data_IF_595605620233
#
_entry.id   IF_595605620233
#
_cell.length_a   1.000
_cell.length_b   1.000
_cell.length_c   1.000
_cell.angle_alpha   90.00
_cell.angle_beta   90.00
_cell.angle_gamma   90.00
#
_symmetry.space_group_name_H-M   'P 1'
#
loop_
_entity.id
_entity.type
_entity.pdbx_description
1 polymer ?
#
# COMPACT_ATOMS: atom_id res chain seq x y z
N UNK A 1 4.40 31.54 0.47
CA UNK A 1 3.02 31.22 0.17
C UNK A 1 2.16 30.47 1.05
N UNK A 2 1.09 31.22 1.99
CA UNK A 2 0.11 30.40 2.38
C UNK A 2 -0.68 29.93 1.75
N UNK A 3 -1.01 28.54 1.73
CA UNK A 3 -2.37 27.91 0.55
C UNK A 3 -2.60 27.27 1.80
N UNK A 4 -4.10 27.41 2.15
CA UNK A 4 -4.94 26.95 2.70
C UNK A 4 -6.14 25.50 2.36
N UNK A 5 -6.05 24.54 3.17
CA UNK A 5 -6.48 23.47 2.74
C UNK A 5 -7.82 22.88 3.50
N UNK A 6 -8.81 22.91 3.24
CA UNK A 6 -9.84 22.32 4.08
C UNK A 6 -9.93 20.80 4.68
N UNK A 7 -9.82 20.49 5.16
CA UNK A 7 -9.76 19.48 6.05
C UNK A 7 -10.92 18.74 7.30
N UNK A 8 -10.99 17.47 7.40
CA UNK A 8 -12.43 17.12 8.52
C UNK A 8 -11.39 17.22 9.49
N UNK A 9 -12.57 17.83 10.71
CA UNK A 9 -11.90 17.98 12.33
C UNK A 9 -11.17 16.70 12.01
N UNK A 10 -11.93 15.15 12.05
CA UNK A 10 -11.20 14.08 12.56
C UNK A 10 -9.90 13.57 11.87
N UNK A 11 -9.54 14.39 10.42
CA UNK A 11 -8.47 14.44 9.88
C UNK A 11 -7.76 15.00 10.67
N UNK A 12 -7.51 16.51 10.86
CA UNK A 12 -7.15 17.76 12.06
C UNK A 12 -6.80 16.78 13.33
N UNK A 13 -7.73 16.13 13.87
CA UNK A 13 -7.46 15.55 14.80
C UNK A 13 -6.50 14.50 14.83
N UNK A 14 -6.09 13.59 14.05
CA UNK A 14 -5.09 12.47 13.32
C UNK A 14 -3.92 13.40 13.10
N UNK A 15 -3.95 14.41 12.60
CA UNK A 15 -2.58 14.94 12.12
C UNK A 15 -2.00 15.74 13.63
N UNK A 16 -2.85 16.16 14.64
CA UNK A 16 -2.43 16.76 15.80
C UNK A 16 -1.90 15.35 16.54
N UNK A 17 -2.58 14.28 16.59
CA UNK A 17 -1.46 13.27 17.60
C UNK A 17 -0.38 12.86 17.08
N UNK A 18 0.00 13.48 15.40
CA UNK A 18 1.33 12.23 15.20
C UNK A 18 2.49 14.09 15.34
N UNK A 19 1.40 14.80 15.68
CA UNK A 19 2.87 16.09 14.95
C UNK A 19 3.49 15.58 16.43
N UNK A 20 4.78 16.68 16.22
CA UNK A 20 6.03 16.86 17.16
C UNK A 20 5.49 18.19 18.22
N UNK A 21 6.18 18.56 19.38
CA UNK A 21 5.83 19.56 20.15
C UNK A 21 6.21 21.20 19.51
N UNK A 22 7.78 20.46 18.21
CA UNK A 22 8.06 21.46 18.08
C UNK A 22 7.98 21.50 16.79
N UNK A 23 7.52 20.73 15.72
CA UNK A 23 7.17 20.76 14.35
C UNK A 23 5.64 22.21 13.77
N UNK A 24 5.96 22.56 12.61
CA UNK A 24 4.42 23.06 12.29
C UNK A 24 3.68 22.09 11.74
N UNK A 25 2.69 22.04 11.00
CA UNK A 25 1.71 21.18 10.40
C UNK A 25 2.77 21.12 8.81
N UNK A 26 3.23 21.73 8.33
CA UNK A 26 3.71 22.25 7.12
C UNK A 26 4.99 21.16 6.79
N UNK A 27 5.56 21.49 7.94
CA UNK A 27 7.08 20.18 8.63
C UNK A 27 6.62 18.68 9.14
N UNK A 28 5.22 18.44 9.59
CA UNK A 28 4.93 17.32 9.42
C UNK A 28 4.17 16.84 7.67
N UNK A 29 3.32 17.53 7.20
CA UNK A 29 3.28 16.93 6.13
C UNK A 29 4.57 16.71 4.84
N UNK A 30 5.53 17.87 5.37
CA UNK A 30 6.82 17.54 4.37
C UNK A 30 7.58 16.21 5.20
N UNK A 31 7.62 15.62 6.28
CA UNK A 31 7.96 14.58 7.08
C UNK A 31 6.88 13.28 6.43
N UNK A 32 5.59 13.36 6.33
CA UNK A 32 4.67 12.42 5.71
C UNK A 32 4.92 12.07 4.20
N UNK A 33 5.10 13.56 3.52
CA UNK A 33 4.97 13.07 1.81
C UNK A 33 6.11 12.63 1.93
N UNK A 34 7.82 12.49 2.52
CA UNK A 34 9.01 12.26 2.63
C UNK A 34 9.04 10.65 2.54
N UNK A 35 7.86 10.43 3.25
CA UNK A 35 7.49 9.03 3.66
C UNK A 35 6.51 8.59 2.45
N UNK A 36 5.80 9.39 1.61
CA UNK A 36 5.27 9.07 0.71
C UNK A 36 5.30 9.94 -1.11
N UNK A 37 6.62 9.59 -1.46
CA UNK A 37 6.72 10.56 -2.87
C UNK A 37 5.50 9.55 -3.63
N UNK A 38 5.80 10.52 -4.96
CA UNK A 38 4.55 9.14 -5.91
C UNK A 38 5.60 8.24 -6.50
N UNK A 39 6.64 8.63 -6.27
CA UNK A 39 7.48 6.89 -6.36
C UNK A 39 7.46 5.90 -5.04
N UNK A 40 7.32 6.33 -4.32
CA UNK A 40 7.46 5.68 -2.84
C UNK A 40 5.93 5.11 -2.64
N UNK A 41 4.49 5.13 -3.19
CA UNK A 41 3.20 5.54 -3.48
C UNK A 41 3.31 3.84 -4.65
N UNK A 42 4.32 4.57 -5.33
CA UNK A 42 4.31 3.54 -6.97
C UNK A 42 4.96 1.82 -6.64
N UNK A 43 6.14 2.44 -5.69
CA UNK A 43 7.20 1.17 -5.27
C UNK A 43 6.63 0.55 -3.92
N UNK A 44 5.35 1.19 -3.35
CA UNK A 44 4.64 0.37 -2.57
C UNK A 44 3.24 -0.24 -3.02
N UNK A 45 3.30 0.31 -4.08
CA UNK A 45 2.44 -0.11 -4.86
C UNK A 45 2.81 -1.39 -5.91
N UNK A 46 3.98 -1.34 -5.89
CA UNK A 46 4.96 -2.54 -5.81
C UNK A 46 5.16 -3.85 -4.68
N UNK A 47 4.37 -3.99 -4.47
CA UNK A 47 3.89 -5.37 -3.96
C UNK A 47 3.40 -6.43 -5.01
N UNK A 48 3.11 -5.94 -6.20
CA UNK A 48 3.96 -6.91 -7.62
C UNK A 48 5.70 -6.51 -7.75
N UNK A 49 6.12 -7.79 -7.08
CA UNK A 49 7.65 -8.27 -7.89
C UNK A 49 7.32 -8.59 -9.20
N UNK A 50 8.59 -7.68 -9.86
CA UNK A 50 8.49 -8.23 -11.56
C UNK A 50 8.31 -9.68 -11.51
N UNK A 51 7.47 -10.45 -11.71
CA UNK A 51 6.57 -11.66 -11.61
C UNK A 51 6.16 -12.20 -11.06
N UNK A 52 5.24 -11.48 -10.04
CA UNK A 52 4.50 -11.91 -8.73
C UNK A 52 3.17 -12.42 -9.60
N UNK A 53 2.80 -11.49 -10.58
CA UNK A 53 1.72 -11.90 -11.62
C UNK A 53 1.72 -13.76 -12.15
N UNK A 54 3.04 -13.81 -12.56
CA UNK A 54 3.27 -14.69 -13.41
C UNK A 54 4.02 -15.81 -12.38
N UNK A 55 3.95 -15.62 -11.19
CA UNK A 55 4.15 -16.61 -10.46
C UNK A 55 2.98 -17.05 -9.53
N UNK A 56 1.96 -15.79 -9.09
CA UNK A 56 0.69 -15.89 -8.86
C UNK A 56 -0.28 -16.78 -10.05
N UNK A 57 0.16 -16.93 -11.19
CA UNK A 57 -1.08 -17.88 -12.15
C UNK A 57 0.25 -19.24 -12.43
N UNK A 58 1.22 -19.39 -11.70
CA UNK A 58 1.85 -20.65 -12.27
C UNK A 58 1.43 -21.16 -11.00
N UNK A 59 1.28 -20.75 -9.78
CA UNK A 59 0.95 -21.51 -8.45
C UNK A 59 -0.41 -21.77 -8.78
N UNK A 60 -1.29 -20.66 -9.31
CA UNK A 60 -2.72 -21.25 -9.47
C UNK A 60 -3.17 -22.27 -10.55
N UNK A 61 -2.01 -22.41 -11.42
CA UNK A 61 -2.41 -23.87 -12.55
C UNK A 61 -2.03 -24.78 -11.87
N UNK A 62 -0.75 -24.83 -10.57
CA UNK A 62 -0.34 -26.11 -10.10
C UNK A 62 -1.17 -26.63 -9.07
N UNK A 63 -2.01 -25.83 -8.60
CA UNK A 63 -3.09 -26.08 -7.78
C UNK A 63 -4.40 -26.70 -8.16
N UNK A 64 -5.05 -26.22 -9.49
CA UNK A 64 -5.70 -26.76 -10.31
C UNK A 64 -5.48 -27.93 -10.95
N UNK A 65 -4.34 -28.61 -11.00
CA UNK A 65 -3.78 -29.80 -11.79
C UNK A 65 -3.54 -30.51 -10.84
N UNK A 66 -3.10 -30.45 -10.05
CA UNK A 66 -3.21 -31.24 -8.54
C UNK A 66 -4.40 -31.67 -7.95
N UNK A 67 -5.75 -30.37 -7.99
CA UNK A 67 -6.97 -30.97 -7.75
C UNK A 67 -7.34 -31.52 -8.96
N UNK A 68 -7.58 -31.25 -10.29
CA UNK A 68 -7.72 -32.58 -10.74
C UNK A 68 -7.20 -33.98 -11.11
N UNK A 69 -5.72 -34.30 -10.60
CA UNK A 69 -5.23 -35.25 -10.84
C UNK A 69 -5.97 -36.13 -9.56
N UNK A 70 -6.53 -35.58 -8.15
CA UNK A 70 -6.90 -36.29 -7.36
C UNK A 70 -8.56 -36.50 -7.44
N UNK A 71 -9.42 -36.04 -8.06
CA UNK A 71 -10.42 -35.91 -8.74
C UNK A 71 -10.54 -37.26 -9.94
N UNK A 72 -9.61 -37.27 -10.69
CA UNK A 72 -9.38 -38.84 -11.50
C UNK A 72 -9.04 -39.82 -11.11
N UNK A 73 -8.46 -39.71 -9.74
CA UNK A 73 -7.83 -40.94 -8.75
C UNK A 73 -9.21 -41.93 -7.85
N UNK A 74 -9.90 -40.74 -7.90
CA UNK A 74 -10.93 -41.11 -7.16
C UNK A 74 -12.12 -41.42 -7.73
N UNK A 75 -11.90 -41.66 -8.82
CA UNK A 75 -13.11 -42.78 -9.90
C UNK A 75 -12.57 -44.05 -10.20
#
# INVERSE_FOLDING_TARGET
MSSSIRISDETKAKLEAIKRDDETFDELLDRLAVTRTEDDVREMAGFAEEGLKDHMKQKRNDLNESLDERRSQSE
#
